data_IF_697387156429
#
_entry.id   IF_697387156429
#
_cell.length_a   1.000
_cell.length_b   1.000
_cell.length_c   1.000
_cell.angle_alpha   90.00
_cell.angle_beta   90.00
_cell.angle_gamma   90.00
#
_symmetry.space_group_name_H-M   'P 1'
#
loop_
_entity.id
_entity.type
_entity.pdbx_description
1 polymer ?
#
# COMPACT_ATOMS: atom_id res chain seq x y z
N UNK A 1 14.91 -16.33 -28.30
CA UNK A 1 14.08 -16.73 -27.24
C UNK A 1 13.06 -16.08 -26.73
N UNK A 2 11.95 -16.45 -26.65
CA UNK A 2 11.12 -14.97 -25.95
C UNK A 2 11.42 -14.92 -24.46
N UNK A 3 11.76 -13.16 -23.73
CA UNK A 3 12.01 -13.24 -22.85
C UNK A 3 10.88 -13.26 -21.59
N UNK A 4 11.23 -13.51 -20.93
CA UNK A 4 9.63 -14.01 -19.87
C UNK A 4 10.31 -13.40 -18.14
N UNK A 5 9.43 -12.26 -18.31
CA UNK A 5 9.53 -11.83 -16.49
C UNK A 5 8.74 -12.19 -15.46
N UNK A 6 8.89 -12.45 -14.15
CA UNK A 6 7.78 -13.09 -13.42
C UNK A 6 7.91 -11.87 -12.22
N UNK A 7 6.62 -11.34 -11.80
CA UNK A 7 6.39 -10.20 -11.01
C UNK A 7 5.94 -10.79 -10.21
N UNK A 8 5.08 -11.75 -9.98
CA UNK A 8 3.69 -11.90 -8.95
C UNK A 8 3.86 -11.30 -7.86
N UNK A 9 2.79 -9.58 -8.24
CA UNK A 9 2.14 -8.50 -7.66
C UNK A 9 0.65 -8.34 -8.02
N UNK A 10 0.53 -7.45 -6.90
CA UNK A 10 -1.03 -7.11 -6.90
C UNK A 10 -0.46 -6.00 -8.46
N UNK A 11 -1.91 -6.01 -9.04
CA UNK A 11 -1.43 -4.60 -10.19
C UNK A 11 -3.01 -3.82 -10.30
N UNK A 12 -3.25 -2.91 -10.63
CA UNK A 12 -4.27 -1.84 -10.98
C UNK A 12 -5.22 -2.22 -12.17
N UNK A 13 -6.65 -2.65 -12.45
CA UNK A 13 -7.30 -3.20 -13.21
C UNK A 13 -6.83 -2.85 -15.15
N UNK A 14 -5.86 -1.48 -15.29
CA UNK A 14 -5.91 -1.05 -16.53
C UNK A 14 -4.32 -1.34 -17.14
N UNK A 15 -3.50 -1.84 -15.83
CA UNK A 15 -2.15 -2.37 -16.26
C UNK A 15 -2.30 -3.12 -17.06
N UNK A 16 -3.28 -4.71 -17.55
CA UNK A 16 -3.20 -5.18 -18.31
C UNK A 16 -3.08 -4.53 -19.66
N UNK A 17 -4.23 -3.44 -20.07
CA UNK A 17 -3.99 -3.00 -21.44
C UNK A 17 -2.85 -2.29 -21.37
N UNK A 18 -2.29 -1.64 -20.59
CA UNK A 18 -1.13 -0.95 -20.70
C UNK A 18 -0.06 -1.49 -21.03
N UNK A 19 0.09 -2.57 -20.10
CA UNK A 19 1.63 -4.04 -20.69
C UNK A 19 1.12 -3.90 -22.27
N UNK A 20 -0.40 -4.51 -22.71
CA UNK A 20 -0.49 -5.25 -24.34
C UNK A 20 -0.20 -3.73 -25.05
N UNK A 21 -0.31 -2.58 -24.78
CA UNK A 21 -0.29 -0.98 -25.69
C UNK A 21 1.59 -1.04 -25.49
N UNK A 22 1.92 -1.76 -24.83
CA UNK A 22 3.22 -1.73 -24.65
C UNK A 22 4.11 -2.98 -25.96
N UNK A 23 3.34 -3.49 -26.50
CA UNK A 23 3.57 -4.59 -27.20
C UNK A 23 3.91 -5.96 -26.44
N UNK A 24 3.53 -5.91 -25.23
CA UNK A 24 3.90 -7.46 -24.22
C UNK A 24 2.50 -8.05 -24.10
N UNK A 25 2.95 -9.14 -23.80
CA UNK A 25 1.52 -9.94 -23.73
C UNK A 25 1.52 -10.51 -21.97
N UNK A 26 0.32 -9.41 -21.13
CA UNK A 26 0.28 -10.23 -19.83
C UNK A 26 -0.09 -11.36 -19.82
N UNK A 27 0.45 -11.80 -18.60
CA UNK A 27 -0.59 -13.34 -18.23
C UNK A 27 -1.52 -12.88 -16.33
N UNK A 28 -2.93 -12.91 -16.40
CA UNK A 28 -2.86 -12.40 -15.43
C UNK A 28 -4.54 -13.44 -14.77
N UNK A 29 -4.36 -13.28 -13.54
CA UNK A 29 -5.15 -14.14 -12.67
C UNK A 29 -6.38 -13.17 -11.57
N UNK A 30 -7.40 -13.53 -12.02
CA UNK A 30 -8.60 -12.82 -10.52
C UNK A 30 -8.19 -13.43 -9.56
N UNK A 31 -7.85 -13.10 -8.40
CA UNK A 31 -7.95 -13.39 -6.75
C UNK A 31 -8.95 -13.72 -6.18
N UNK A 32 -8.86 -15.09 -5.70
CA UNK A 32 -10.02 -15.04 -4.30
C UNK A 32 -10.14 -14.07 -3.35
N UNK A 33 -11.40 -13.88 -2.61
CA UNK A 33 -11.36 -12.81 -1.78
C UNK A 33 -10.43 -13.12 -0.45
N UNK A 34 -9.93 -14.14 -0.08
CA UNK A 34 -9.47 -14.70 0.60
C UNK A 34 -7.55 -14.43 0.46
N UNK A 35 -7.36 -14.69 -1.07
CA UNK A 35 -5.94 -14.48 -1.46
C UNK A 35 -5.91 -12.73 -1.12
N UNK A 36 -6.69 -12.42 -1.89
CA UNK A 36 -6.70 -10.75 -2.83
C UNK A 36 -6.28 -10.41 -1.21
N UNK A 37 -6.75 -9.91 0.19
CA UNK A 37 -6.73 -9.39 1.20
C UNK A 37 -5.09 -9.45 1.40
N UNK A 38 -4.55 -10.74 1.52
CA UNK A 38 -3.11 -11.36 1.61
C UNK A 38 -2.21 -10.67 0.38
N UNK A 39 -2.58 -10.39 -0.93
CA UNK A 39 -1.95 -9.79 -1.49
C UNK A 39 -1.99 -8.58 -1.61
N UNK A 40 -3.18 -7.64 -1.02
CA UNK A 40 -3.31 -5.91 -0.61
C UNK A 40 -2.66 -5.30 0.39
N UNK A 41 -2.24 -6.61 1.58
CA UNK A 41 -1.32 -6.38 2.93
C UNK A 41 0.48 -6.51 2.29
N UNK A 42 0.28 -6.86 0.79
CA UNK A 42 1.98 -7.55 0.38
C UNK A 42 2.68 -6.27 -0.66
N UNK A 43 1.32 -5.57 -0.97
CA UNK A 43 1.32 -4.63 -1.99
C UNK A 43 1.62 -3.13 -1.30
N UNK A 44 0.66 -3.20 0.41
CA UNK A 44 1.09 -1.97 1.01
C UNK A 44 2.65 -1.90 1.42
N UNK A 45 3.18 -3.59 1.55
CA UNK A 45 4.52 -3.32 1.82
C UNK A 45 5.34 -3.17 0.82
N UNK A 46 5.44 -3.38 -0.70
CA UNK A 46 5.96 -2.99 -1.39
C UNK A 46 5.95 -1.77 -1.80
N UNK A 47 4.62 -0.56 -1.83
CA UNK A 47 5.08 0.42 -1.86
C UNK A 47 5.45 1.58 -0.43
N UNK A 48 5.41 0.69 0.63
CA UNK A 48 6.18 1.50 1.61
C UNK A 48 7.55 1.25 1.49
N UNK A 49 8.37 -0.05 0.71
CA UNK A 49 9.31 0.28 0.23
C UNK A 49 10.07 1.19 -0.61
N UNK A 50 8.97 1.36 -1.57
CA UNK A 50 9.00 2.76 -2.48
C UNK A 50 9.53 3.41 -1.72
N UNK A 51 8.28 3.88 -1.26
CA UNK A 51 8.46 5.25 -0.11
C UNK A 51 9.54 5.53 0.23
N UNK A 52 10.03 4.81 1.19
CA UNK A 52 11.76 4.42 1.39
C UNK A 52 12.99 5.27 0.56
N UNK A 53 12.84 4.52 -0.54
CA UNK A 53 13.72 4.77 -1.44
C UNK A 53 13.12 6.24 -2.13
N UNK A 54 12.21 6.87 -2.25
CA UNK A 54 11.97 7.92 -2.91
C UNK A 54 12.70 8.98 -2.45
N UNK A 55 13.01 10.05 -3.09
CA UNK A 55 14.11 10.64 -2.77
C UNK A 55 13.34 12.52 -2.68
N UNK A 56 12.41 12.34 -3.76
CA UNK A 56 12.13 14.02 -4.05
C UNK A 56 10.32 13.95 -4.08
N UNK A 57 9.96 15.21 -3.73
CA UNK A 57 8.67 15.05 -3.34
C UNK A 57 7.82 14.68 -4.24
N UNK A 58 7.70 14.47 -5.58
CA UNK A 58 6.87 13.57 -6.82
C UNK A 58 7.08 12.04 -6.48
N UNK A 59 7.48 11.49 -6.09
CA UNK A 59 8.08 9.93 -5.94
C UNK A 59 7.35 9.80 -4.35
N UNK A 60 7.75 10.72 -3.28
CA UNK A 60 6.85 10.66 -2.42
C UNK A 60 5.43 10.86 -2.27
N UNK A 61 5.39 11.16 -3.46
CA UNK A 61 3.37 12.10 -3.27
C UNK A 61 2.67 10.88 -3.72
N UNK A 62 4.12 10.05 -5.19
CA UNK A 62 2.79 8.93 -5.75
C UNK A 62 2.88 7.65 -4.80
N UNK A 63 3.82 7.34 -3.97
CA UNK A 63 3.73 6.36 -3.21
C UNK A 63 2.86 6.77 -1.78
N UNK A 64 2.58 7.83 -1.33
CA UNK A 64 1.44 8.08 -0.51
C UNK A 64 0.68 8.53 -0.77
N UNK A 65 -0.07 8.35 -1.87
CA UNK A 65 -1.15 7.93 -3.45
C UNK A 65 -1.71 6.45 -2.42
N UNK A 66 0.02 5.70 -3.60
CA UNK A 66 -0.68 4.40 -3.52
C UNK A 66 -1.26 3.98 -2.22
N UNK A 67 -0.46 4.18 -1.25
CA UNK A 67 -0.44 3.57 -0.11
C UNK A 67 -1.64 4.09 0.69
N UNK A 68 -2.51 4.93 0.48
CA UNK A 68 -3.78 5.40 0.68
C UNK A 68 -4.86 4.64 0.40
N UNK A 69 -4.90 4.34 -0.71
CA UNK A 69 -5.56 3.38 -1.89
C UNK A 69 -5.81 2.52 -1.13
N UNK A 70 -4.63 1.73 -0.95
CA UNK A 70 -4.60 -0.18 -0.70
C UNK A 70 -4.97 0.15 0.84
N UNK A 71 -4.72 1.31 1.55
CA UNK A 71 -5.33 1.09 3.17
C UNK A 71 -6.80 1.28 3.31
N UNK A 72 -7.54 2.08 1.88
CA UNK A 72 -8.62 2.17 1.88
C UNK A 72 -9.23 0.76 1.30
N UNK A 73 -9.17 -0.22 0.43
CA UNK A 73 -9.54 -1.29 -0.19
C UNK A 73 -9.17 -2.06 0.98
N UNK A 74 -8.20 -2.08 1.87
CA UNK A 74 -8.00 -3.04 2.87
C UNK A 74 -9.07 -2.56 3.98
N UNK A 75 -9.28 -1.49 4.30
CA UNK A 75 -10.50 -1.39 5.02
C UNK A 75 -11.78 -1.77 4.63
N UNK A 76 -12.31 -1.74 3.38
CA UNK A 76 -13.25 -1.52 2.95
C UNK A 76 -13.59 -3.42 3.15
N UNK A 77 -12.72 -3.66 2.78
CA UNK A 77 -12.24 -5.81 2.49
C UNK A 77 -12.88 -5.92 3.69
N UNK A 78 -12.28 -4.92 5.15
CA UNK A 78 -12.71 -6.08 6.66
C UNK A 78 -13.84 -5.25 7.28
N UNK A 79 -14.79 -4.24 6.22
CA UNK A 79 -15.81 -3.86 6.85
C UNK A 79 -15.61 -2.56 7.73
N UNK A 80 -14.72 -2.15 7.38
CA UNK A 80 -14.64 -0.61 8.08
C UNK A 80 -14.50 0.57 7.14
N UNK A 81 -15.28 1.57 7.33
CA UNK A 81 -15.29 3.09 7.06
C UNK A 81 -13.85 4.04 7.27
N UNK A 82 -13.78 5.02 6.18
CA UNK A 82 -12.84 6.03 6.64
C UNK A 82 -13.15 6.45 7.73
N UNK A 83 -14.46 7.06 8.50
CA UNK A 83 -14.89 7.63 9.40
C UNK A 83 -14.82 6.64 10.57
N UNK A 84 -14.86 5.65 10.39
CA UNK A 84 -14.26 4.60 11.60
C UNK A 84 -13.10 4.50 12.18
N UNK A 85 -12.14 4.48 11.20
CA UNK A 85 -10.76 4.89 11.54
C UNK A 85 -10.16 5.78 11.83
N UNK A 86 -10.86 7.04 11.10
CA UNK A 86 -10.09 8.41 11.86
C UNK A 86 -10.86 8.40 13.40
N UNK A 87 -12.04 8.07 13.73
CA UNK A 87 -12.20 7.84 14.97
C UNK A 87 -11.25 7.34 15.83
N UNK A 88 -10.73 5.95 15.18
CA UNK A 88 -9.65 5.50 15.98
C UNK A 88 -8.90 5.86 15.94
N UNK A 89 -8.25 7.02 14.97
CA UNK A 89 -6.47 7.33 15.21
C UNK A 89 -6.71 9.07 15.93
N UNK A 90 -8.21 9.23 16.51
CA UNK A 90 -8.24 10.41 17.48
C UNK A 90 -8.53 9.96 18.56
N UNK A 91 -8.78 8.77 19.13
CA UNK A 91 -8.90 8.14 20.26
C UNK A 91 -7.30 7.74 20.47
N UNK A 92 -6.85 7.43 19.67
CA UNK A 92 -5.12 6.95 19.75
C UNK A 92 -4.49 8.18 20.21
N UNK A 93 -4.67 9.18 19.40
CA UNK A 93 -4.04 10.33 20.00
C UNK A 93 -4.52 11.15 21.03
N UNK A 94 -5.48 10.79 21.10
CA UNK A 94 -5.76 11.65 22.67
C UNK A 94 -5.46 10.43 24.05
N UNK A 95 -5.19 9.16 23.79
CA UNK A 95 -4.32 8.10 24.86
C UNK A 95 -3.48 8.24 24.61
N UNK A 96 -2.49 8.50 23.51
CA UNK A 96 -1.02 8.56 23.67
C UNK A 96 -0.06 9.07 22.84
N UNK A 97 -0.59 10.50 22.85
CA UNK A 97 -0.56 11.75 22.11
C UNK A 97 -0.27 11.27 20.49
N UNK A 98 0.24 11.81 19.68
CA UNK A 98 0.22 11.85 18.00
C UNK A 98 1.91 12.39 17.46
N UNK A 99 2.51 12.46 16.47
CA UNK A 99 4.05 12.40 16.00
C UNK A 99 4.26 14.01 15.92
N UNK A 100 3.41 15.25 17.08
CA UNK A 100 3.79 16.41 16.46
C UNK A 100 4.91 16.65 17.01
N UNK A 101 5.49 16.29 18.27
CA UNK A 101 6.56 16.25 19.01
C UNK A 101 7.82 15.80 18.18
N UNK A 102 7.84 15.12 16.75
CA UNK A 102 9.06 14.51 16.30
C UNK A 102 9.73 13.50 17.29
N UNK A 103 9.31 13.15 18.48
CA UNK A 103 10.09 11.91 19.07
C UNK A 103 10.45 10.52 18.58
N UNK A 104 11.53 10.35 18.55
CA UNK A 104 12.54 8.97 18.26
C UNK A 104 12.80 8.27 19.98
N UNK A 105 12.47 7.39 20.17
CA UNK A 105 13.04 6.73 21.44
C UNK A 105 13.98 5.82 21.16
N UNK A 106 15.22 6.01 21.49
CA UNK A 106 16.50 5.83 21.87
C UNK A 106 17.02 4.23 22.56
N UNK A 107 16.52 4.57 24.27
CA UNK A 107 16.31 3.58 24.84
C UNK A 107 15.84 3.54 26.40
N UNK A 108 15.46 2.67 26.83
CA UNK A 108 14.78 2.74 28.05
C UNK A 108 15.69 1.41 29.33
N UNK A 109 16.13 2.09 30.72
CA UNK A 109 16.29 1.47 31.99
C UNK A 109 15.35 1.75 32.53
N UNK A 110 15.88 0.32 33.43
CA UNK A 110 15.25 0.24 34.88
C UNK A 110 15.36 0.46 36.13
#
# INVERSE_FOLDING_TARGET
MKKIVKYNKLIRDRIPQIIKEADWVPTVRILRKSEFLGAVKKKVLEEAGELIKSKDKKGITNEIVDIQELIDVLASEIGLTKSQIKKQQKLKNRKRGGFKKRLFLIETEK
#
